data_IF_345558794998
#
_entry.id   IF_345558794998
#
_cell.length_a   1.000
_cell.length_b   1.000
_cell.length_c   1.000
_cell.angle_alpha   90.00
_cell.angle_beta   90.00
_cell.angle_gamma   90.00
#
_symmetry.space_group_name_H-M   'P 1'
#
loop_
_entity.id
_entity.type
_entity.pdbx_description
1 polymer ?
2 water ?
#
# COMPACT_ATOMS: atom_id res chain seq x y z
N UNK A 1 17.87 16.84 -16.44
CA UNK A 1 16.69 17.16 -17.22
C UNK A 1 15.52 17.70 -16.41
N UNK A 2 14.30 17.44 -16.87
CA UNK A 2 13.14 17.87 -16.09
C UNK A 2 13.13 17.20 -14.72
N UNK A 3 13.52 15.92 -14.66
CA UNK A 3 13.16 15.10 -13.52
C UNK A 3 13.84 15.61 -12.26
N UNK A 4 13.08 15.64 -11.17
CA UNK A 4 13.66 15.90 -9.86
C UNK A 4 14.61 14.77 -9.48
N UNK A 5 14.24 13.54 -9.83
CA UNK A 5 15.02 12.34 -9.56
C UNK A 5 14.38 11.19 -10.31
N UNK A 6 15.14 10.11 -10.44
CA UNK A 6 14.68 8.89 -11.11
C UNK A 6 14.99 7.72 -10.20
N UNK A 7 13.98 6.88 -9.97
CA UNK A 7 14.16 5.59 -9.31
C UNK A 7 14.16 4.52 -10.40
N UNK A 8 15.25 3.75 -10.50
CA UNK A 8 15.45 2.82 -11.60
C UNK A 8 15.04 1.40 -11.23
N UNK A 9 14.37 0.73 -12.17
CA UNK A 9 14.13 -0.72 -12.10
C UNK A 9 13.47 -1.13 -10.79
N UNK A 10 12.36 -0.45 -10.48
CA UNK A 10 11.59 -0.77 -9.28
C UNK A 10 10.63 -1.93 -9.57
N UNK A 11 10.48 -2.83 -8.59
CA UNK A 11 9.58 -3.96 -8.77
C UNK A 11 8.13 -3.51 -8.60
N UNK A 12 7.35 -3.63 -9.66
CA UNK A 12 5.92 -3.38 -9.58
C UNK A 12 5.16 -4.70 -9.63
N UNK A 13 4.11 -4.79 -8.82
CA UNK A 13 3.23 -5.96 -8.83
C UNK A 13 1.95 -5.70 -9.59
N UNK A 14 1.52 -4.45 -9.67
CA UNK A 14 0.31 -4.06 -10.39
C UNK A 14 0.67 -2.72 -11.02
N UNK A 15 0.93 -2.69 -12.35
CA UNK A 15 1.08 -3.90 -13.20
C UNK A 15 2.42 -4.61 -12.95
N UNK A 16 2.61 -5.85 -13.41
CA UNK A 16 3.79 -6.60 -13.01
C UNK A 16 4.96 -6.37 -13.97
N UNK A 17 6.16 -6.31 -13.41
CA UNK A 17 7.38 -5.98 -14.14
C UNK A 17 8.25 -4.98 -13.40
N UNK A 18 9.47 -4.73 -13.86
CA UNK A 18 10.31 -3.69 -13.30
C UNK A 18 10.17 -2.42 -14.14
N UNK A 19 10.02 -1.28 -13.45
CA UNK A 19 9.77 0.01 -14.07
C UNK A 19 10.68 1.07 -13.47
N UNK A 20 11.12 2.03 -14.30
CA UNK A 20 11.72 3.24 -13.78
C UNK A 20 10.61 4.19 -13.37
N UNK A 21 10.82 4.92 -12.29
CA UNK A 21 9.90 5.97 -11.87
C UNK A 21 10.62 7.30 -11.99
N UNK A 22 10.23 8.10 -12.97
CA UNK A 22 10.79 9.43 -13.19
C UNK A 22 9.87 10.44 -12.49
N UNK A 23 10.44 11.21 -11.57
CA UNK A 23 9.70 12.11 -10.69
C UNK A 23 9.83 13.52 -11.26
N UNK A 24 8.71 14.08 -11.70
CA UNK A 24 8.61 15.44 -12.17
C UNK A 24 7.79 16.26 -11.19
N UNK A 25 7.74 17.59 -11.36
CA UNK A 25 7.06 18.42 -10.36
C UNK A 25 5.57 18.14 -10.21
N UNK A 26 4.84 17.83 -11.29
CA UNK A 26 3.40 17.62 -11.19
C UNK A 26 2.96 16.20 -11.49
N UNK A 27 3.85 15.33 -11.96
CA UNK A 27 3.49 13.96 -12.25
C UNK A 27 4.72 13.09 -12.15
N UNK A 28 4.49 11.79 -12.01
CA UNK A 28 5.53 10.80 -12.18
C UNK A 28 5.30 10.06 -13.48
N UNK A 29 6.41 9.63 -14.09
CA UNK A 29 6.39 8.84 -15.31
C UNK A 29 6.84 7.44 -14.96
N UNK A 30 5.90 6.49 -15.04
CA UNK A 30 6.17 5.07 -14.82
C UNK A 30 6.58 4.46 -16.16
N UNK A 31 7.86 4.11 -16.29
CA UNK A 31 8.46 3.78 -17.58
C UNK A 31 8.84 2.30 -17.57
N UNK A 32 8.12 1.51 -18.36
CA UNK A 32 8.34 0.08 -18.44
C UNK A 32 9.03 -0.31 -19.72
N UNK A 33 9.16 -1.63 -19.90
CA UNK A 33 9.83 -2.14 -21.09
C UNK A 33 8.97 -1.90 -22.32
N UNK A 34 7.66 -2.08 -22.19
CA UNK A 34 6.72 -1.87 -23.28
C UNK A 34 5.70 -0.78 -22.99
N UNK A 35 5.30 -0.58 -21.74
CA UNK A 35 4.22 0.33 -21.41
C UNK A 35 4.73 1.54 -20.61
N UNK A 36 4.02 2.66 -20.79
CA UNK A 36 4.33 3.93 -20.17
C UNK A 36 3.05 4.60 -19.68
N UNK A 37 3.10 5.21 -18.51
CA UNK A 37 1.98 5.97 -18.00
C UNK A 37 2.46 7.20 -17.25
N UNK A 38 1.77 8.32 -17.49
CA UNK A 38 1.91 9.52 -16.67
C UNK A 38 0.87 9.48 -15.57
N UNK A 39 1.29 9.80 -14.36
CA UNK A 39 0.37 9.77 -13.22
C UNK A 39 0.49 11.11 -12.51
N UNK A 40 -0.46 12.04 -12.72
CA UNK A 40 -0.42 13.28 -11.95
C UNK A 40 -0.60 12.99 -10.48
N UNK A 41 0.12 13.73 -9.64
CA UNK A 41 0.01 13.54 -8.20
C UNK A 41 -1.41 13.78 -7.71
N UNK A 42 -2.20 14.56 -8.45
CA UNK A 42 -3.59 14.81 -8.07
C UNK A 42 -4.45 13.56 -8.16
N UNK A 43 -3.98 12.53 -8.87
CA UNK A 43 -4.71 11.27 -8.94
C UNK A 43 -4.31 10.28 -7.85
N UNK A 44 -3.41 10.66 -6.95
CA UNK A 44 -2.96 9.78 -5.88
C UNK A 44 -3.78 10.10 -4.62
N UNK A 45 -4.60 9.14 -4.20
CA UNK A 45 -5.53 9.37 -3.10
C UNK A 45 -5.00 8.94 -1.74
N UNK A 46 -4.20 7.88 -1.68
CA UNK A 46 -3.69 7.37 -0.42
C UNK A 46 -2.34 6.72 -0.68
N UNK A 47 -1.54 6.61 0.39
CA UNK A 47 -0.30 5.86 0.36
C UNK A 47 -0.25 4.93 1.56
N UNK A 48 0.29 3.72 1.36
CA UNK A 48 0.45 2.73 2.41
C UNK A 48 1.83 2.10 2.33
N UNK A 49 2.46 1.93 3.49
CA UNK A 49 3.68 1.12 3.64
C UNK A 49 3.35 -0.11 4.49
N UNK A 50 3.55 -1.30 3.93
CA UNK A 50 3.04 -2.53 4.53
C UNK A 50 4.16 -3.57 4.62
N UNK A 51 4.47 -4.07 5.80
CA UNK A 51 5.50 -5.12 5.96
C UNK A 51 5.00 -6.48 5.49
N UNK A 52 5.70 -7.06 4.54
CA UNK A 52 5.42 -8.42 4.12
C UNK A 52 5.58 -9.37 5.31
N UNK A 53 4.68 -10.35 5.37
CA UNK A 53 4.72 -11.34 6.45
C UNK A 53 6.06 -12.06 6.50
N UNK A 54 6.75 -12.21 5.36
CA UNK A 54 8.04 -12.89 5.33
C UNK A 54 9.13 -12.14 6.08
N UNK A 55 8.87 -10.93 6.55
CA UNK A 55 9.80 -10.10 7.32
C UNK A 55 10.97 -9.56 6.48
N UNK A 56 11.04 -9.91 5.19
CA UNK A 56 12.15 -9.44 4.36
C UNK A 56 11.75 -8.33 3.38
N UNK A 57 10.47 -8.16 3.12
CA UNK A 57 10.01 -7.25 2.07
C UNK A 57 8.99 -6.25 2.58
N UNK A 58 8.85 -5.17 1.82
CA UNK A 58 7.94 -4.08 2.11
C UNK A 58 7.15 -3.76 0.86
N UNK A 59 5.83 -3.64 1.01
CA UNK A 59 4.95 -3.13 -0.04
C UNK A 59 4.80 -1.62 0.12
N UNK A 60 4.85 -0.89 -1.00
CA UNK A 60 4.44 0.50 -1.03
C UNK A 60 3.25 0.62 -1.97
N UNK A 61 2.10 1.02 -1.41
CA UNK A 61 0.83 0.96 -2.11
C UNK A 61 0.39 2.38 -2.42
N UNK A 62 0.20 2.68 -3.71
CA UNK A 62 -0.26 3.99 -4.16
C UNK A 62 -1.66 3.83 -4.74
N UNK A 63 -2.66 4.35 -4.04
CA UNK A 63 -4.04 4.28 -4.52
C UNK A 63 -4.29 5.36 -5.56
N UNK A 64 -4.83 4.97 -6.72
CA UNK A 64 -4.99 5.86 -7.85
C UNK A 64 -6.45 6.04 -8.25
N UNK A 65 -6.80 7.28 -8.64
CA UNK A 65 -8.08 7.60 -9.24
C UNK A 65 -7.91 8.79 -10.18
N UNK A 66 -8.10 8.61 -11.50
CA UNK A 66 -8.58 7.36 -12.12
C UNK A 66 -7.51 6.27 -12.11
N UNK A 67 -7.89 5.02 -12.36
CA UNK A 67 -6.90 3.93 -12.39
C UNK A 67 -5.99 4.04 -13.61
N UNK A 68 -4.92 3.27 -13.54
CA UNK A 68 -3.97 3.14 -14.64
C UNK A 68 -4.54 2.31 -15.79
N UNK A 73 -7.46 -4.24 -18.92
CA UNK A 73 -7.21 -4.35 -17.48
C UNK A 73 -6.92 -2.99 -16.86
N UNK A 74 -7.45 -2.75 -15.67
CA UNK A 74 -7.26 -1.47 -14.98
C UNK A 74 -6.68 -1.71 -13.59
N UNK A 75 -5.74 -0.85 -13.21
CA UNK A 75 -5.05 -0.94 -11.94
C UNK A 75 -5.44 0.28 -11.11
N UNK A 76 -6.23 0.04 -10.06
CA UNK A 76 -6.62 1.10 -9.14
C UNK A 76 -5.57 1.35 -8.07
N UNK A 77 -4.50 0.57 -8.06
CA UNK A 77 -3.37 0.80 -7.17
C UNK A 77 -2.09 0.55 -7.94
N UNK A 78 -1.08 1.36 -7.69
CA UNK A 78 0.27 1.03 -8.08
C UNK A 78 0.94 0.45 -6.84
N UNK A 79 1.34 -0.82 -6.93
CA UNK A 79 1.97 -1.51 -5.80
C UNK A 79 3.41 -1.82 -6.15
N UNK A 80 4.34 -1.28 -5.35
CA UNK A 80 5.77 -1.54 -5.49
C UNK A 80 6.23 -2.46 -4.36
N UNK A 81 7.21 -3.32 -4.67
CA UNK A 81 7.72 -4.30 -3.72
C UNK A 81 9.23 -4.11 -3.55
N UNK A 82 9.69 -4.06 -2.30
CA UNK A 82 11.09 -3.84 -2.00
C UNK A 82 11.59 -4.89 -1.02
N UNK A 83 12.89 -5.19 -1.09
CA UNK A 83 13.58 -5.86 0.01
C UNK A 83 14.03 -4.82 1.03
N UNK A 84 13.83 -5.14 2.30
CA UNK A 84 14.18 -4.22 3.38
C UNK A 84 15.67 -3.89 3.40
N UNK A 85 16.53 -4.79 2.92
CA UNK A 85 17.94 -4.48 3.00
C UNK A 85 18.50 -3.73 1.78
N UNK A 86 17.62 -3.26 0.87
CA UNK A 86 18.08 -2.44 -0.25
C UNK A 86 18.23 -1.00 0.20
N UNK A 87 19.41 -0.42 -0.04
CA UNK A 87 19.75 0.97 0.29
C UNK A 87 19.95 1.78 -0.97
N UNK A 88 19.77 3.09 -0.83
CA UNK A 88 19.97 4.02 -1.94
C UNK A 88 20.38 5.37 -1.36
N UNK A 89 21.22 6.08 -2.10
CA UNK A 89 21.46 7.50 -1.87
C UNK A 89 21.10 8.26 -3.14
N UNK A 90 20.60 9.49 -2.95
CA UNK A 90 19.93 10.23 -4.01
C UNK A 90 20.39 11.68 -3.97
N UNK A 91 20.65 12.26 -5.14
CA UNK A 91 20.86 13.71 -5.27
C UNK A 91 19.78 14.28 -6.18
N UNK A 92 18.94 15.16 -5.62
CA UNK A 92 17.84 15.75 -6.37
C UNK A 92 18.37 16.76 -7.38
N UNK A 93 17.79 16.74 -8.58
CA UNK A 93 18.16 17.67 -9.65
C UNK A 93 17.54 19.05 -9.37
N UNK A 94 17.97 19.63 -8.25
CA UNK A 94 17.38 20.86 -7.71
C UNK A 94 18.40 21.53 -6.83
N UNK A 95 18.19 22.83 -6.59
CA UNK A 95 18.96 23.50 -5.55
C UNK A 95 18.25 23.37 -4.20
N UNK A 96 19.02 23.58 -3.14
CA UNK A 96 18.50 23.38 -1.78
C UNK A 96 17.34 24.33 -1.46
N UNK A 97 17.52 25.62 -1.76
CA UNK A 97 16.45 26.59 -1.49
C UNK A 97 15.16 26.20 -2.18
N UNK A 98 15.25 25.82 -3.46
CA UNK A 98 14.06 25.37 -4.15
C UNK A 98 13.48 24.10 -3.52
N UNK A 99 14.37 23.22 -3.03
CA UNK A 99 13.91 21.98 -2.39
C UNK A 99 13.10 22.28 -1.14
N UNK A 100 13.65 23.13 -0.26
CA UNK A 100 12.94 23.54 0.95
C UNK A 100 11.59 24.16 0.63
N UNK A 101 11.59 25.07 -0.35
CA UNK A 101 10.39 25.83 -0.68
C UNK A 101 9.31 24.94 -1.29
N UNK A 102 9.71 23.98 -2.14
CA UNK A 102 8.73 23.13 -2.80
C UNK A 102 8.12 22.11 -1.83
N UNK A 103 8.86 21.65 -0.83
CA UNK A 103 8.43 20.48 -0.06
C UNK A 103 8.34 20.72 1.45
N UNK A 104 8.23 21.98 1.90
CA UNK A 104 8.00 22.27 3.32
C UNK A 104 9.04 21.61 4.22
N UNK A 105 10.27 21.46 3.72
CA UNK A 105 11.32 20.86 4.52
C UNK A 105 11.32 19.36 4.56
N UNK A 106 10.39 18.70 3.86
CA UNK A 106 10.32 17.24 3.89
C UNK A 106 11.47 16.58 3.14
N UNK A 107 12.06 17.26 2.14
CA UNK A 107 13.19 16.70 1.41
C UNK A 107 14.42 17.61 1.53
N UNK A 108 15.59 17.04 1.24
CA UNK A 108 16.83 17.78 1.06
C UNK A 108 17.48 17.32 -0.24
N UNK A 109 18.44 18.12 -0.73
CA UNK A 109 19.06 17.81 -2.01
C UNK A 109 19.72 16.44 -1.98
N UNK A 110 20.51 16.18 -0.95
CA UNK A 110 21.18 14.89 -0.81
C UNK A 110 20.53 14.11 0.32
N UNK A 111 20.04 12.91 -0.01
CA UNK A 111 19.37 12.06 0.94
C UNK A 111 19.89 10.64 0.76
N UNK A 112 19.73 9.84 1.80
CA UNK A 112 20.07 8.42 1.71
C UNK A 112 19.20 7.66 2.69
N UNK A 113 18.94 6.41 2.39
CA UNK A 113 18.23 5.55 3.31
C UNK A 113 17.82 4.26 2.63
N UNK A 114 17.03 3.47 3.35
CA UNK A 114 16.41 2.29 2.73
C UNK A 114 15.66 2.71 1.47
N UNK A 115 15.76 1.87 0.42
CA UNK A 115 15.14 2.20 -0.86
C UNK A 115 13.63 2.38 -0.73
N UNK A 116 12.95 1.45 -0.03
CA UNK A 116 11.50 1.58 0.11
C UNK A 116 11.15 2.91 0.79
N UNK A 117 11.93 3.30 1.81
CA UNK A 117 11.58 4.52 2.53
C UNK A 117 11.90 5.76 1.71
N UNK A 118 12.96 5.71 0.88
CA UNK A 118 13.29 6.84 0.03
C UNK A 118 12.21 7.13 -1.02
N UNK A 119 11.70 6.08 -1.65
CA UNK A 119 10.61 6.24 -2.62
C UNK A 119 9.39 6.84 -1.94
N UNK A 120 9.02 6.29 -0.78
CA UNK A 120 7.81 6.73 -0.10
C UNK A 120 7.97 8.16 0.44
N UNK A 121 9.18 8.52 0.89
CA UNK A 121 9.45 9.86 1.37
C UNK A 121 9.28 10.89 0.25
N UNK A 122 9.78 10.58 -0.95
CA UNK A 122 9.65 11.49 -2.08
C UNK A 122 8.18 11.57 -2.52
N UNK A 123 7.50 10.42 -2.54
CA UNK A 123 6.09 10.40 -2.95
C UNK A 123 5.24 11.19 -1.97
N UNK A 124 5.39 10.91 -0.68
CA UNK A 124 4.67 11.64 0.37
C UNK A 124 4.87 13.14 0.19
N UNK A 125 6.11 13.57 -0.08
CA UNK A 125 6.39 14.99 -0.29
C UNK A 125 5.68 15.51 -1.54
N UNK A 126 5.66 14.74 -2.62
CA UNK A 126 5.10 15.21 -3.88
C UNK A 126 3.57 15.19 -3.87
N UNK A 127 2.96 14.16 -3.30
CA UNK A 127 1.50 14.10 -3.28
C UNK A 127 0.92 14.78 -2.04
N UNK A 128 1.77 15.13 -1.06
CA UNK A 128 1.32 15.85 0.14
C UNK A 128 0.28 15.05 0.91
N UNK A 129 0.55 13.75 1.11
CA UNK A 129 -0.33 12.89 1.87
C UNK A 129 0.51 12.09 2.86
N UNK A 130 -0.11 11.72 3.97
CA UNK A 130 0.56 10.91 4.97
C UNK A 130 0.65 9.45 4.51
N UNK A 131 1.64 8.73 5.03
CA UNK A 131 1.78 7.32 4.73
C UNK A 131 1.08 6.52 5.82
N UNK A 132 0.08 5.74 5.41
CA UNK A 132 -0.64 4.87 6.34
C UNK A 132 0.15 3.59 6.57
N UNK A 133 0.40 3.25 7.82
CA UNK A 133 1.16 2.05 8.18
C UNK A 133 0.30 1.21 9.13
N UNK A 134 0.69 -0.02 9.50
CA UNK A 134 -0.13 -0.78 10.45
C UNK A 134 -0.17 -0.12 11.81
N UNK A 135 -1.24 -0.42 12.56
CA UNK A 135 -1.35 -0.03 13.94
C UNK A 135 -0.90 -1.17 14.82
N UNK A 136 -1.75 -1.60 15.77
CA UNK A 136 -1.34 -2.59 16.76
C UNK A 136 -1.76 -4.01 16.43
N UNK A 137 -2.43 -4.25 15.30
CA UNK A 137 -2.80 -5.63 15.00
C UNK A 137 -1.58 -6.54 14.96
N UNK A 138 -1.71 -7.72 15.57
CA UNK A 138 -0.72 -8.79 15.44
C UNK A 138 -1.45 -10.12 15.30
N UNK A 139 -1.18 -10.83 14.22
CA UNK A 139 -1.75 -12.15 14.01
C UNK A 139 -1.12 -13.19 14.92
N UNK A 140 -1.52 -14.45 14.70
CA UNK A 140 -1.04 -15.52 15.57
C UNK A 140 0.48 -15.66 15.48
N UNK A 141 1.01 -15.67 14.24
CA UNK A 141 2.44 -15.81 14.00
C UNK A 141 3.26 -14.64 14.56
N UNK A 142 2.63 -13.51 14.84
CA UNK A 142 3.35 -12.30 15.16
C UNK A 142 3.37 -11.27 14.05
N UNK A 143 3.12 -11.69 12.80
CA UNK A 143 3.08 -10.76 11.69
C UNK A 143 1.96 -9.74 11.88
N UNK A 144 2.00 -8.69 11.07
CA UNK A 144 0.98 -7.65 11.09
C UNK A 144 -0.03 -7.81 9.97
N UNK A 145 -0.12 -9.01 9.40
CA UNK A 145 -1.08 -9.34 8.36
C UNK A 145 -1.44 -10.81 8.47
N UNK A 146 -2.43 -11.22 7.68
CA UNK A 146 -2.92 -12.60 7.69
C UNK A 146 -2.94 -13.12 6.27
N UNK A 147 -2.45 -14.34 6.09
CA UNK A 147 -2.57 -15.03 4.82
C UNK A 147 -4.04 -15.40 4.54
N UNK A 148 -4.48 -15.22 3.30
CA UNK A 148 -5.87 -15.51 2.94
C UNK A 148 -6.01 -15.47 1.42
N UNK A 149 -7.20 -15.86 0.96
CA UNK A 149 -7.57 -15.87 -0.45
C UNK A 149 -8.63 -14.80 -0.70
N UNK A 150 -8.61 -14.27 -1.91
CA UNK A 150 -9.57 -13.26 -2.34
C UNK A 150 -9.69 -13.39 -3.85
N UNK A 151 -10.90 -13.60 -4.34
CA UNK A 151 -11.15 -13.87 -5.76
C UNK A 151 -10.24 -14.98 -6.30
N UNK A 152 -10.11 -16.05 -5.52
CA UNK A 152 -9.35 -17.24 -5.94
C UNK A 152 -7.92 -16.90 -6.31
N UNK A 153 -7.23 -16.26 -5.37
CA UNK A 153 -5.81 -15.98 -5.45
C UNK A 153 -5.35 -15.64 -4.04
N UNK A 154 -4.10 -15.98 -3.73
CA UNK A 154 -3.60 -15.84 -2.36
C UNK A 154 -2.93 -14.49 -2.17
N UNK A 155 -3.04 -13.97 -0.95
CA UNK A 155 -2.42 -12.70 -0.62
C UNK A 155 -2.35 -12.49 0.87
N UNK A 156 -2.27 -11.22 1.26
CA UNK A 156 -2.11 -10.82 2.65
C UNK A 156 -3.15 -9.76 3.01
N UNK A 157 -3.81 -9.95 4.15
CA UNK A 157 -4.80 -8.99 4.66
C UNK A 157 -4.21 -8.22 5.83
N UNK A 158 -4.26 -6.88 5.75
CA UNK A 158 -3.71 -5.98 6.77
C UNK A 158 -4.84 -5.29 7.51
N UNK A 159 -5.11 -5.62 8.77
CA UNK A 159 -5.98 -4.78 9.61
C UNK A 159 -5.24 -3.53 10.09
N UNK A 160 -5.67 -2.38 9.58
CA UNK A 160 -5.05 -1.09 9.86
C UNK A 160 -5.83 -0.35 10.94
N UNK A 161 -5.44 0.90 11.19
CA UNK A 161 -6.06 1.69 12.24
C UNK A 161 -7.50 2.06 11.89
N UNK A 162 -7.78 2.28 10.61
CA UNK A 162 -9.07 2.79 10.14
C UNK A 162 -9.56 2.05 8.91
N UNK A 163 -8.98 0.90 8.59
CA UNK A 163 -9.42 0.17 7.42
C UNK A 163 -8.69 -1.16 7.30
N UNK A 164 -9.06 -1.89 6.25
CA UNK A 164 -8.40 -3.12 5.82
C UNK A 164 -7.81 -2.89 4.44
N UNK A 165 -6.63 -3.43 4.21
CA UNK A 165 -6.07 -3.45 2.86
C UNK A 165 -5.60 -4.87 2.58
N UNK A 166 -5.97 -5.39 1.40
CA UNK A 166 -5.50 -6.67 0.93
C UNK A 166 -4.61 -6.44 -0.28
N UNK A 167 -3.51 -7.20 -0.37
CA UNK A 167 -2.63 -7.12 -1.53
C UNK A 167 -2.34 -8.56 -1.98
N UNK A 168 -2.16 -8.75 -3.30
CA UNK A 168 -2.04 -7.69 -4.30
C UNK A 168 -2.81 -7.93 -5.61
N UNK A 169 -3.54 -9.04 -5.73
CA UNK A 169 -4.09 -9.45 -7.03
C UNK A 169 -5.51 -9.98 -6.87
N UNK A 170 -6.52 -9.11 -6.94
CA UNK A 170 -6.32 -7.66 -7.05
C UNK A 170 -6.31 -7.06 -5.66
N UNK A 171 -5.74 -5.87 -5.50
CA UNK A 171 -5.75 -5.24 -4.19
C UNK A 171 -7.13 -4.69 -3.88
N UNK A 172 -7.36 -4.48 -2.58
CA UNK A 172 -8.65 -4.02 -2.09
C UNK A 172 -8.40 -3.19 -0.85
N UNK A 173 -9.04 -2.01 -0.78
CA UNK A 173 -8.97 -1.19 0.42
C UNK A 173 -10.38 -0.88 0.87
N UNK A 174 -10.64 -1.05 2.17
CA UNK A 174 -11.97 -0.85 2.75
C UNK A 174 -11.79 -0.07 4.05
N UNK A 175 -12.38 1.13 4.11
CA UNK A 175 -12.39 1.90 5.35
C UNK A 175 -13.37 1.29 6.34
N UNK A 176 -13.06 1.46 7.63
CA UNK A 176 -14.02 1.02 8.65
C UNK A 176 -15.33 1.77 8.53
N UNK A 177 -15.28 3.05 8.15
CA UNK A 177 -16.55 3.78 8.07
C UNK A 177 -17.38 3.43 6.83
N UNK A 178 -16.87 2.57 5.93
CA UNK A 178 -17.68 1.99 4.87
C UNK A 178 -18.31 0.66 5.25
N UNK A 179 -17.95 0.10 6.41
CA UNK A 179 -18.37 -1.23 6.80
C UNK A 179 -19.70 -1.15 7.55
N UNK A 180 -20.65 -1.99 7.17
CA UNK A 180 -21.84 -2.12 8.01
C UNK A 180 -21.63 -3.18 9.10
N UNK A 181 -21.12 -4.36 8.73
CA UNK A 181 -20.82 -5.38 9.73
C UNK A 181 -19.83 -6.37 9.16
N UNK A 182 -19.30 -7.23 10.04
CA UNK A 182 -18.40 -8.29 9.64
C UNK A 182 -19.00 -9.60 10.13
N UNK A 183 -18.55 -10.69 9.52
CA UNK A 183 -19.05 -12.02 9.80
C UNK A 183 -17.90 -13.01 9.74
N UNK A 184 -17.94 -14.01 10.61
CA UNK A 184 -16.97 -15.10 10.62
C UNK A 184 -17.70 -16.37 10.21
N UNK A 185 -17.30 -16.95 9.08
CA UNK A 185 -18.03 -18.05 8.46
C UNK A 185 -17.16 -19.28 8.33
N UNK A 186 -17.83 -20.43 8.25
CA UNK A 186 -17.22 -21.73 7.99
C UNK A 186 -16.37 -21.68 6.73
N UNK A 187 -15.42 -22.63 6.64
CA UNK A 187 -14.42 -22.63 5.58
C UNK A 187 -14.90 -22.50 4.15
N UNK A 193 -9.94 -24.08 8.64
CA UNK A 193 -9.88 -22.74 8.09
C UNK A 193 -11.25 -22.05 8.11
N UNK A 194 -11.26 -20.71 8.06
CA UNK A 194 -12.51 -19.98 8.11
C UNK A 194 -12.48 -18.82 7.12
N UNK A 195 -13.64 -18.22 6.93
CA UNK A 195 -13.87 -17.13 5.98
C UNK A 195 -14.22 -15.87 6.75
N UNK A 196 -13.59 -14.75 6.38
CA UNK A 196 -13.84 -13.44 6.98
C UNK A 196 -14.61 -12.60 5.99
N UNK A 197 -15.85 -12.25 6.34
CA UNK A 197 -16.77 -11.59 5.44
C UNK A 197 -17.02 -10.18 5.95
N UNK A 198 -17.01 -9.23 5.02
CA UNK A 198 -17.23 -7.82 5.29
C UNK A 198 -18.37 -7.36 4.41
N UNK A 199 -19.42 -6.83 5.02
CA UNK A 199 -20.55 -6.26 4.29
C UNK A 199 -20.50 -4.73 4.41
N UNK A 200 -20.45 -4.03 3.28
CA UNK A 200 -20.41 -2.58 3.32
C UNK A 200 -21.81 -2.00 3.51
N UNK A 201 -21.84 -0.70 3.79
CA UNK A 201 -23.11 0.01 3.97
C UNK A 201 -23.91 0.08 2.67
N UNK A 202 -23.25 0.00 1.51
CA UNK A 202 -23.99 0.00 0.25
C UNK A 202 -24.51 -1.38 -0.12
N UNK A 203 -24.30 -2.37 0.74
CA UNK A 203 -24.80 -3.70 0.47
C UNK A 203 -24.00 -4.43 -0.57
N UNK A 204 -22.68 -4.50 -0.34
CA UNK A 204 -21.78 -5.33 -1.12
C UNK A 204 -20.89 -6.08 -0.13
N UNK A 205 -20.20 -7.11 -0.63
CA UNK A 205 -19.50 -8.05 0.25
C UNK A 205 -18.11 -8.32 -0.26
N UNK A 206 -17.17 -8.47 0.68
CA UNK A 206 -15.83 -8.97 0.42
C UNK A 206 -15.63 -10.21 1.28
N UNK A 207 -15.04 -11.25 0.70
CA UNK A 207 -14.77 -12.47 1.45
C UNK A 207 -13.29 -12.81 1.35
N UNK A 208 -12.63 -12.83 2.49
CA UNK A 208 -11.24 -13.25 2.60
C UNK A 208 -11.27 -14.64 3.20
N UNK A 209 -11.04 -15.64 2.36
CA UNK A 209 -11.30 -17.03 2.70
C UNK A 209 -10.00 -17.77 2.99
N UNK A 210 -10.16 -18.97 3.55
CA UNK A 210 -9.05 -19.88 3.80
C UNK A 210 -8.05 -19.31 4.79
N UNK A 211 -8.56 -18.58 5.79
CA UNK A 211 -7.71 -18.09 6.86
C UNK A 211 -7.45 -19.21 7.86
N UNK A 212 -6.17 -19.43 8.19
CA UNK A 212 -5.84 -20.51 9.12
C UNK A 212 -6.58 -20.32 10.43
N UNK A 213 -7.08 -21.42 10.96
CA UNK A 213 -7.96 -21.39 12.13
C UNK A 213 -7.35 -20.60 13.30
N UNK A 214 -6.06 -20.79 13.55
CA UNK A 214 -5.43 -20.14 14.70
C UNK A 214 -5.40 -18.61 14.59
N UNK A 215 -5.85 -18.02 13.48
CA UNK A 215 -5.93 -16.57 13.40
C UNK A 215 -7.26 -16.01 13.90
N UNK A 216 -8.24 -16.87 14.19
CA UNK A 216 -9.58 -16.39 14.49
C UNK A 216 -9.59 -15.38 15.62
N UNK A 217 -9.05 -15.77 16.78
CA UNK A 217 -9.27 -15.00 18.00
C UNK A 217 -8.67 -13.61 17.97
N UNK A 218 -7.49 -13.47 17.37
CA UNK A 218 -6.89 -12.13 17.30
C UNK A 218 -7.65 -11.24 16.31
N UNK A 219 -8.07 -11.79 15.16
CA UNK A 219 -8.90 -11.00 14.25
C UNK A 219 -10.22 -10.63 14.90
N UNK A 220 -10.84 -11.57 15.63
CA UNK A 220 -12.09 -11.30 16.33
C UNK A 220 -11.89 -10.20 17.38
N UNK A 221 -10.82 -10.33 18.18
CA UNK A 221 -10.49 -9.31 19.19
C UNK A 221 -10.25 -7.95 18.54
N UNK A 222 -9.56 -7.94 17.41
CA UNK A 222 -9.27 -6.66 16.76
C UNK A 222 -10.56 -5.98 16.29
N UNK A 223 -11.44 -6.72 15.60
CA UNK A 223 -12.63 -6.04 15.08
C UNK A 223 -13.52 -5.61 16.24
N UNK A 224 -13.48 -6.36 17.35
CA UNK A 224 -14.18 -5.94 18.56
C UNK A 224 -13.61 -4.63 19.10
N UNK A 225 -12.29 -4.55 19.22
CA UNK A 225 -11.66 -3.33 19.71
C UNK A 225 -12.01 -2.13 18.83
N UNK A 226 -12.13 -2.34 17.52
CA UNK A 226 -12.47 -1.28 16.59
C UNK A 226 -13.96 -1.03 16.49
N UNK A 227 -14.76 -1.64 17.38
CA UNK A 227 -16.20 -1.39 17.47
C UNK A 227 -16.90 -1.58 16.13
N UNK A 228 -16.45 -2.58 15.37
CA UNK A 228 -17.18 -3.03 14.19
C UNK A 228 -18.29 -3.99 14.60
N UNK A 229 -19.48 -3.81 14.02
CA UNK A 229 -20.57 -4.76 14.25
C UNK A 229 -20.18 -6.14 13.75
N UNK A 230 -20.45 -7.16 14.55
CA UNK A 230 -20.28 -8.54 14.11
C UNK A 230 -21.67 -9.17 14.07
N UNK A 231 -22.15 -9.45 12.85
CA UNK A 231 -23.44 -10.12 12.67
C UNK A 231 -23.18 -11.58 12.31
N UNK A 232 -22.76 -12.33 13.32
CA UNK A 232 -22.43 -13.74 13.15
C UNK A 232 -23.68 -14.60 12.98
#
# INVERSE_FOLDING_TARGET
GDAICIFRELQCLTPRGRYDIRIYPTFLHLHGKTFDYKIPYTTVLRLFLLPHKDQRQMFFVISLDPPIKQGQTRYHFLILLFSKDEDISLTLNMNEEEVEKRFEGRLTKNMSGSLYEMVSRVMKALVNRKITVPGNFQGHSGAQCITCSYKASSGLLYPLERGFIYVHKPPVHIRFDEISFVNFARGTTTTRSFDFEIETKQGTQYTFSSIEREEYGKLFDFVNAKKLNIKNRGL
#
